data_IF_858059228225
#
_entry.id   IF_858059228225
#
_cell.length_a   1.000
_cell.length_b   1.000
_cell.length_c   1.000
_cell.angle_alpha   90.00
_cell.angle_beta   90.00
_cell.angle_gamma   90.00
#
_symmetry.space_group_name_H-M   'P 1'
#
loop_
_entity.id
_entity.type
_entity.pdbx_description
1 polymer ?
#
# COMPACT_ATOMS: atom_id res chain seq x y z
N UNK A 1 0.57 -27.02 -12.29
CA UNK A 1 1.62 -26.81 -12.26
C UNK A 1 2.80 -27.13 -11.70
N UNK A 2 3.45 -26.73 -12.31
CA UNK A 2 5.50 -27.42 -11.78
C UNK A 2 5.86 -26.52 -10.86
N UNK A 3 6.31 -27.27 -9.52
CA UNK A 3 6.49 -26.19 -8.67
C UNK A 3 7.85 -25.40 -8.81
N UNK A 4 8.05 -24.53 -8.09
CA UNK A 4 9.33 -23.36 -8.85
C UNK A 4 10.04 -23.47 -7.27
N UNK A 5 11.01 -23.56 -7.39
CA UNK A 5 12.04 -23.33 -6.09
C UNK A 5 11.87 -22.41 -5.91
N UNK A 6 11.77 -21.59 -5.03
CA UNK A 6 12.14 -20.00 -4.76
C UNK A 6 12.87 -20.08 -3.60
N UNK A 7 13.16 -20.98 -2.96
CA UNK A 7 14.33 -20.67 -1.51
C UNK A 7 15.12 -21.80 -1.00
N UNK A 8 16.60 -21.98 -0.86
CA UNK A 8 16.97 -23.23 -0.46
C UNK A 8 18.29 -22.44 0.93
N UNK A 9 18.10 -23.01 2.11
CA UNK A 9 19.10 -22.19 2.61
C UNK A 9 18.98 -22.82 4.05
N UNK A 10 19.59 -22.43 5.45
CA UNK A 10 19.43 -22.64 6.43
C UNK A 10 18.65 -21.99 7.33
N UNK A 11 18.41 -20.91 6.90
CA UNK A 11 17.44 -19.46 7.77
C UNK A 11 16.43 -20.32 7.92
N UNK A 12 15.69 -19.96 9.22
CA UNK A 12 14.28 -20.23 10.40
C UNK A 12 13.79 -19.94 9.64
N UNK A 13 13.57 -18.30 9.08
CA UNK A 13 12.14 -17.61 8.47
C UNK A 13 12.65 -16.60 7.33
N UNK A 14 12.01 -17.17 6.45
CA UNK A 14 11.93 -15.82 4.98
C UNK A 14 10.99 -15.52 4.62
N UNK A 15 11.50 -14.23 4.26
CA UNK A 15 9.71 -13.43 4.20
C UNK A 15 10.29 -13.24 2.30
N UNK A 16 8.92 -13.26 1.67
CA UNK A 16 8.74 -12.89 0.11
C UNK A 16 8.04 -11.91 0.31
N UNK A 17 8.47 -10.58 -0.54
CA UNK A 17 7.36 -9.76 -0.78
C UNK A 17 7.50 -9.64 -2.61
N UNK A 18 6.61 -8.65 -3.07
CA UNK A 18 6.34 -8.56 -4.31
C UNK A 18 5.69 -9.41 -4.87
N UNK A 19 4.53 -10.51 -3.98
CA UNK A 19 3.69 -11.06 -4.95
C UNK A 19 2.44 -10.53 -5.61
N UNK A 20 2.05 -10.74 -6.32
CA UNK A 20 0.35 -10.40 -7.13
C UNK A 20 -0.83 -11.37 -5.55
N UNK A 21 -1.98 -10.16 -5.81
CA UNK A 21 -2.73 -10.90 -4.72
C UNK A 21 -3.55 -12.24 -5.60
N UNK A 22 -3.74 -13.02 -4.33
CA UNK A 22 -5.12 -14.14 -4.66
C UNK A 22 -4.22 -15.06 -4.20
N UNK A 23 -4.26 -16.49 -4.40
CA UNK A 23 -4.15 -18.11 -3.16
C UNK A 23 -3.33 -18.33 -3.94
N UNK A 24 -1.65 -18.37 -3.21
CA UNK A 24 -0.34 -18.59 -3.15
C UNK A 24 -0.25 -20.45 -2.25
N UNK A 25 0.06 -21.20 -3.04
CA UNK A 25 0.86 -22.70 -1.86
C UNK A 25 1.91 -23.16 -2.28
N UNK A 26 2.53 -23.12 -0.92
CA UNK A 26 3.83 -23.06 -0.35
C UNK A 26 3.75 -24.62 0.33
N UNK A 27 5.01 -25.42 0.15
CA UNK A 27 5.55 -26.78 0.64
C UNK A 27 7.12 -26.40 0.94
N UNK A 28 7.14 -26.81 2.10
CA UNK A 28 8.47 -27.39 2.52
C UNK A 28 8.99 -28.45 2.47
N UNK A 29 10.23 -28.85 2.15
CA UNK A 29 11.62 -30.00 2.30
C UNK A 29 12.54 -30.01 3.22
N UNK A 30 13.05 -31.20 3.73
CA UNK A 30 14.53 -31.29 3.82
C UNK A 30 15.02 -32.02 2.78
N UNK A 31 16.19 -31.33 2.99
CA UNK A 31 17.50 -31.87 1.57
C UNK A 31 17.28 -33.27 1.50
N UNK A 32 17.02 -34.37 0.18
CA UNK A 32 16.81 -35.51 0.43
C UNK A 32 15.51 -35.70 0.76
N UNK A 33 14.77 -34.92 1.68
CA UNK A 33 13.28 -34.90 2.32
C UNK A 33 11.84 -35.34 1.37
N UNK A 34 11.15 -35.74 1.94
CA UNK A 34 9.68 -35.69 1.12
C UNK A 34 9.17 -34.61 1.44
N UNK A 35 8.46 -33.81 0.71
CA UNK A 35 7.52 -32.74 0.11
C UNK A 35 6.40 -32.16 1.46
N UNK A 36 6.61 -31.83 2.48
CA UNK A 36 5.33 -31.64 3.93
C UNK A 36 3.83 -31.03 3.02
N UNK A 37 3.26 -31.15 4.06
CA UNK A 37 1.84 -30.38 3.74
C UNK A 37 2.03 -29.02 2.49
N UNK A 38 0.95 -28.90 2.11
CA UNK A 38 1.07 -27.37 1.38
C UNK A 38 0.05 -26.41 2.37
N UNK A 39 0.63 -25.29 2.53
CA UNK A 39 0.40 -24.50 3.25
C UNK A 39 -0.35 -23.41 2.20
N UNK A 40 -1.83 -22.93 2.46
CA UNK A 40 -2.24 -22.19 1.34
C UNK A 40 -1.97 -20.50 2.15
N UNK A 41 -1.77 -19.91 1.58
CA UNK A 41 -1.62 -18.09 1.61
C UNK A 41 -2.48 -17.60 0.80
N UNK A 42 -3.14 -16.78 1.55
CA UNK A 42 -3.89 -15.42 0.83
C UNK A 42 -3.55 -14.39 0.95
N UNK A 43 -2.81 -14.00 -0.41
CA UNK A 43 -2.31 -12.58 -0.58
C UNK A 43 -3.25 -11.24 -1.09
N UNK A 44 -3.65 -10.63 -0.10
CA UNK A 44 -4.47 -9.41 -0.23
C UNK A 44 -3.74 -8.53 0.26
N UNK A 45 -3.69 -7.70 -1.23
CA UNK A 45 -3.13 -5.60 -1.16
C UNK A 45 -4.07 -5.22 -0.81
N UNK A 46 -4.07 -3.77 0.27
CA UNK A 46 -5.16 -2.93 0.34
C UNK A 46 -5.56 -2.02 -1.32
N UNK A 47 -6.64 -1.94 -1.07
CA UNK A 47 -7.05 -1.55 -2.65
C UNK A 47 -6.43 0.48 -2.33
N UNK A 48 -5.63 0.65 -3.29
CA UNK A 48 -5.20 1.63 -4.32
C UNK A 48 -6.28 2.47 -4.46
N UNK A 49 -7.10 1.98 -5.24
CA UNK A 49 -8.49 2.76 -4.81
C UNK A 49 -9.12 3.75 -3.56
N UNK A 50 -9.15 2.96 -2.53
CA UNK A 50 -9.44 3.38 -1.53
C UNK A 50 -8.51 4.99 -0.75
N UNK A 51 -7.30 4.42 -1.27
CA UNK A 51 -6.21 5.24 -0.68
C UNK A 51 -6.30 6.90 -1.73
N UNK A 52 -6.37 6.17 -2.80
CA UNK A 52 -6.88 7.04 -3.53
C UNK A 52 -7.64 8.79 -3.65
N UNK A 53 -9.23 7.79 -3.24
CA UNK A 53 -10.36 8.02 -2.70
C UNK A 53 -9.74 9.48 -1.41
N UNK A 54 -9.21 8.66 -0.29
CA UNK A 54 -9.15 9.01 1.02
C UNK A 54 -8.10 10.56 0.48
N UNK A 55 -6.94 10.09 -0.09
CA UNK A 55 -6.10 11.18 -1.07
C UNK A 55 -6.92 12.64 -1.37
N UNK A 56 -7.67 11.85 -2.51
CA UNK A 56 -8.80 13.12 -3.26
C UNK A 56 -9.49 14.42 -1.94
N UNK A 57 -10.14 13.22 -1.19
CA UNK A 57 -11.12 14.04 -0.16
C UNK A 57 -10.28 14.99 1.05
N UNK A 58 -8.92 14.30 1.40
CA UNK A 58 -7.88 15.34 2.07
C UNK A 58 -7.60 16.35 1.03
N UNK A 59 -7.31 16.21 0.32
CA UNK A 59 -6.73 17.21 -0.99
C UNK A 59 -7.79 18.57 -1.22
N UNK A 60 -9.22 18.30 -1.61
CA UNK A 60 -10.25 18.75 -1.62
C UNK A 60 -10.50 19.57 -0.35
N UNK A 61 -10.34 19.29 0.76
CA UNK A 61 -10.34 20.13 2.22
C UNK A 61 -9.41 20.85 1.92
N UNK A 62 -8.13 20.44 2.38
CA UNK A 62 -6.64 21.44 1.95
C UNK A 62 -7.42 22.39 1.47
N UNK A 63 -7.41 22.52 0.16
CA UNK A 63 -7.46 23.33 -1.10
C UNK A 63 -8.59 24.50 -0.68
N UNK A 64 -9.68 24.03 -0.41
CA UNK A 64 -10.58 24.92 0.02
C UNK A 64 -10.38 26.17 1.31
N UNK A 65 -9.59 25.15 2.21
CA UNK A 65 -9.05 25.68 3.29
C UNK A 65 -7.98 26.80 2.93
N UNK A 66 -7.42 26.73 2.16
CA UNK A 66 -6.06 27.47 1.58
C UNK A 66 -6.65 28.40 0.89
N UNK A 67 -7.50 28.04 0.27
CA UNK A 67 -8.03 29.53 -0.53
C UNK A 67 -8.82 30.06 -0.21
N UNK A 68 -9.76 29.67 0.87
CA UNK A 68 -10.26 30.29 1.86
C UNK A 68 -9.42 31.03 3.21
N UNK A 69 -8.44 30.99 3.00
CA UNK A 69 -6.91 31.67 4.08
C UNK A 69 -6.53 32.79 3.02
N UNK A 70 -5.94 32.68 1.91
CA UNK A 70 -5.71 33.33 0.65
C UNK A 70 -6.46 34.18 0.44
N UNK A 71 -8.00 33.96 -0.24
CA UNK A 71 -8.43 34.78 -0.52
C UNK A 71 -9.35 35.78 0.75
N UNK A 72 -9.43 35.14 1.75
CA UNK A 72 -9.37 36.07 2.57
C UNK A 72 -8.27 37.29 3.26
N UNK A 73 -6.98 36.84 3.00
CA UNK A 73 -5.85 37.81 3.48
C UNK A 73 -5.75 38.85 1.99
N UNK A 74 -6.11 38.36 0.94
CA UNK A 74 -5.72 39.35 -0.22
C UNK A 74 -7.28 40.56 -0.42
N UNK A 75 -7.82 40.38 0.11
CA UNK A 75 -9.24 40.60 0.81
C UNK A 75 -8.62 42.07 2.09
N UNK A 76 -8.16 41.72 2.81
CA UNK A 76 -8.26 42.54 3.83
C UNK A 76 -6.63 43.55 3.85
N UNK A 77 -5.97 42.80 2.59
CA UNK A 77 -5.14 43.34 2.35
C UNK A 77 -5.55 44.91 1.43
N UNK A 78 -6.66 44.92 0.48
CA UNK A 78 -7.60 45.69 -0.09
C UNK A 78 -8.65 46.69 0.79
N UNK A 79 -8.71 46.58 1.42
CA UNK A 79 -9.47 47.29 2.73
C UNK A 79 -8.43 48.09 3.38
N UNK A 80 -7.23 47.56 3.39
CA UNK A 80 -6.38 48.71 4.20
C UNK A 80 -5.66 49.92 3.03
N UNK A 81 -6.16 50.32 1.68
CA UNK A 81 -5.80 50.68 1.08
C UNK A 81 -6.05 51.93 0.39
N UNK A 82 -7.38 51.85 1.14
CA UNK A 82 -8.79 53.19 1.36
C UNK A 82 -8.81 53.80 2.27
N UNK A 83 -7.84 53.59 3.41
CA UNK A 83 -8.38 54.61 4.82
C UNK A 83 -6.44 55.15 4.72
#
# INVERSE_FOLDING_TARGET
>A
ANPIEVYHGVDRSTTFSGRQDGVSFFRVKSEGGSWGEPLKVVIQHHSLGEALIYLAAGAAVFLSTAALVIFGHIQHRREGLHQ
#
